data_IF_994254635726
#
_entry.id   IF_994254635726
#
_cell.length_a   1.000
_cell.length_b   1.000
_cell.length_c   1.000
_cell.angle_alpha   90.00
_cell.angle_beta   90.00
_cell.angle_gamma   90.00
#
_symmetry.space_group_name_H-M   'P 1'
#
loop_
_entity.id
_entity.type
_entity.pdbx_description
1 polymer ?
#
# COMPACT_ATOMS: atom_id res chain seq x y z
N UNK A 1 -27.19 -11.29 41.54
CA UNK A 1 -26.26 -11.75 40.82
C UNK A 1 -26.17 -11.63 39.35
N UNK A 2 -27.56 -10.96 38.61
CA UNK A 2 -27.99 -10.90 37.84
C UNK A 2 -27.49 -9.87 36.77
N UNK A 3 -27.18 -8.89 37.69
CA UNK A 3 -26.06 -7.90 36.86
C UNK A 3 -24.88 -8.33 36.27
N UNK A 4 -24.62 -9.02 36.58
CA UNK A 4 -23.01 -9.87 36.49
C UNK A 4 -22.70 -10.31 35.04
N UNK A 5 -23.95 -10.72 34.51
CA UNK A 5 -24.02 -12.06 33.69
C UNK A 5 -24.18 -10.76 32.01
N UNK A 6 -24.69 -9.93 32.18
CA UNK A 6 -25.44 -8.87 30.73
C UNK A 6 -23.72 -8.28 30.71
N UNK A 7 -23.01 -7.77 31.73
CA UNK A 7 -21.78 -7.28 31.43
C UNK A 7 -20.95 -7.88 31.04
N UNK A 8 -20.72 -8.96 30.98
CA UNK A 8 -19.73 -9.61 30.87
C UNK A 8 -20.32 -10.54 29.43
N UNK A 9 -21.17 -10.34 28.92
CA UNK A 9 -21.91 -10.89 27.51
C UNK A 9 -21.04 -9.32 26.16
N UNK A 10 -21.33 -7.98 27.43
CA UNK A 10 -21.12 -6.58 26.00
C UNK A 10 -19.78 -6.76 25.93
N UNK A 11 -18.57 -7.08 26.61
CA UNK A 11 -17.45 -7.00 26.40
C UNK A 11 -17.14 -8.05 25.41
N UNK A 12 -17.12 -8.83 24.85
CA UNK A 12 -16.91 -9.67 23.75
C UNK A 12 -17.57 -9.34 22.29
N UNK A 13 -19.12 -8.63 22.21
CA UNK A 13 -19.74 -7.54 20.96
C UNK A 13 -18.77 -6.31 20.97
N UNK A 14 -18.28 -5.47 21.83
CA UNK A 14 -17.42 -4.57 21.52
C UNK A 14 -15.90 -5.09 20.62
N UNK A 15 -15.35 -5.96 21.23
CA UNK A 15 -14.38 -6.28 21.03
C UNK A 15 -14.32 -6.99 19.66
N UNK A 16 -14.94 -7.43 18.99
CA UNK A 16 -15.57 -7.81 17.74
C UNK A 16 -16.13 -6.81 17.09
N UNK A 17 -16.61 -5.93 17.27
CA UNK A 17 -17.09 -5.11 16.29
C UNK A 17 -15.98 -4.02 15.87
N UNK A 18 -14.59 -3.90 16.66
CA UNK A 18 -13.63 -2.54 16.88
C UNK A 18 -12.96 -3.61 15.46
N UNK A 19 -12.43 -5.17 16.05
CA UNK A 19 -11.47 -5.88 14.99
C UNK A 19 -11.68 -5.64 13.67
N UNK A 20 -13.54 -5.95 13.20
CA UNK A 20 -14.20 -6.21 11.97
C UNK A 20 -14.12 -4.85 11.62
N UNK A 21 -13.98 -3.82 11.90
CA UNK A 21 -14.03 -2.56 11.67
C UNK A 21 -12.54 -1.55 11.57
N UNK A 22 -11.82 -1.96 12.10
CA UNK A 22 -10.20 -1.98 11.60
C UNK A 22 -9.72 -3.11 10.68
N UNK A 23 -10.45 -4.02 10.38
CA UNK A 23 -9.72 -5.21 9.20
C UNK A 23 -10.74 -4.29 8.15
N UNK A 24 -11.87 -3.87 8.37
CA UNK A 24 -12.24 -3.52 6.87
C UNK A 24 -11.77 -2.04 6.46
N UNK A 25 -11.42 -1.08 7.43
CA UNK A 25 -10.61 0.35 7.14
C UNK A 25 -9.15 -0.53 6.48
N UNK A 26 -8.72 -1.19 6.73
CA UNK A 26 -7.31 -1.56 6.46
C UNK A 26 -7.63 -2.34 5.15
N UNK A 27 -8.60 -3.25 5.33
CA UNK A 27 -8.47 -3.75 3.32
C UNK A 27 -9.67 -2.64 2.61
N UNK A 28 -9.77 -1.26 2.89
CA UNK A 28 -10.47 -0.93 1.98
C UNK A 28 -8.98 0.37 1.81
N UNK A 29 -8.28 0.61 2.93
CA UNK A 29 -6.96 1.61 2.68
C UNK A 29 -5.67 0.08 2.43
N UNK A 30 -6.14 -1.12 2.02
CA UNK A 30 -5.79 -1.86 1.69
C UNK A 30 -4.35 -1.76 0.35
N UNK A 31 -3.73 -0.13 0.60
CA UNK A 31 -2.66 0.06 0.11
C UNK A 31 -1.41 -0.62 0.65
N UNK A 32 -1.33 -1.63 0.11
CA UNK A 32 0.04 -2.21 0.61
C UNK A 32 1.25 -1.20 0.65
N UNK A 33 1.70 -0.83 2.42
CA UNK A 33 2.72 0.31 2.10
C UNK A 33 3.95 0.29 1.45
N UNK A 34 4.12 -0.35 0.86
CA UNK A 34 5.31 -0.87 -0.12
C UNK A 34 4.79 -0.36 -1.69
N UNK A 35 3.51 -0.66 -1.98
CA UNK A 35 3.03 -0.49 -3.06
C UNK A 35 2.69 0.90 -2.94
N UNK A 36 2.42 1.65 -1.61
CA UNK A 36 1.68 3.29 -1.90
C UNK A 36 3.27 3.82 -1.86
N UNK A 37 4.25 3.72 -0.95
CA UNK A 37 5.72 4.15 -1.33
C UNK A 37 6.10 4.49 -2.56
N UNK A 38 6.37 2.73 -3.13
CA UNK A 38 6.26 2.86 -4.68
C UNK A 38 5.68 3.15 -5.70
N UNK A 39 4.27 3.60 -5.84
CA UNK A 39 3.19 4.94 -6.44
C UNK A 39 3.58 5.78 -6.28
N UNK A 40 4.14 6.59 -4.65
CA UNK A 40 4.83 7.87 -5.10
C UNK A 40 6.24 7.90 -5.44
N UNK A 41 7.13 6.69 -5.07
CA UNK A 41 8.53 7.15 -5.78
C UNK A 41 8.46 7.43 -7.35
N UNK A 42 7.84 6.51 -7.85
CA UNK A 42 7.05 5.89 -9.55
C UNK A 42 6.58 8.15 -9.69
N UNK A 43 5.79 8.54 -8.93
CA UNK A 43 5.27 9.42 -9.34
C UNK A 43 6.29 10.77 -9.00
N UNK A 44 7.02 10.95 -7.82
CA UNK A 44 8.09 11.49 -8.09
C UNK A 44 9.10 11.69 -9.27
N UNK A 45 9.84 10.52 -9.53
CA UNK A 45 10.32 10.25 -10.92
C UNK A 45 9.98 10.82 -11.91
N UNK A 46 9.05 10.27 -12.40
CA UNK A 46 8.01 10.66 -13.62
C UNK A 46 7.21 12.15 -13.61
N UNK A 47 7.45 12.95 -12.84
CA UNK A 47 6.54 14.26 -12.37
C UNK A 47 8.26 15.28 -12.80
N UNK A 48 9.28 14.45 -12.66
CA UNK A 48 10.60 15.59 -13.66
C UNK A 48 10.51 14.76 -15.19
N UNK A 49 10.12 14.18 -15.95
CA UNK A 49 10.10 13.45 -17.37
C UNK A 49 8.68 14.21 -17.76
N UNK A 50 9.57 14.56 -19.28
CA UNK A 50 8.25 15.19 -20.32
C UNK A 50 7.03 14.19 -20.66
N UNK A 51 7.76 12.94 -20.55
CA UNK A 51 6.34 11.66 -20.74
C UNK A 51 5.99 10.96 -19.36
N UNK A 52 5.25 11.56 -18.45
CA UNK A 52 4.78 10.66 -17.16
C UNK A 52 3.92 9.90 -17.16
N UNK A 53 3.38 9.71 -19.00
CA UNK A 53 2.46 8.54 -19.25
C UNK A 53 3.59 7.15 -19.20
N UNK A 54 4.50 7.79 -20.11
CA UNK A 54 4.99 6.11 -20.42
C UNK A 54 6.54 5.64 -19.86
N UNK A 55 6.64 6.55 -18.55
CA UNK A 55 7.62 6.91 -17.35
C UNK A 55 6.81 5.67 -16.27
N UNK A 56 5.40 6.19 -16.13
CA UNK A 56 4.56 5.31 -15.20
C UNK A 56 4.18 3.52 -15.71
N UNK A 57 4.31 3.81 -16.88
CA UNK A 57 3.73 2.48 -17.74
C UNK A 57 5.38 1.74 -17.66
N UNK A 58 6.07 2.63 -17.60
CA UNK A 58 7.82 1.72 -17.64
C UNK A 58 7.96 1.26 -16.35
N UNK A 59 7.98 2.11 -15.18
CA UNK A 59 8.00 2.16 -14.50
C UNK A 59 7.32 1.21 -13.15
N UNK A 60 6.11 1.70 -13.16
CA UNK A 60 5.04 0.79 -12.92
C UNK A 60 4.93 -0.55 -13.10
N UNK A 61 5.58 -1.31 -14.08
CA UNK A 61 5.94 -2.26 -14.47
C UNK A 61 7.05 -3.16 -13.63
N UNK A 62 8.08 -2.32 -13.10
CA UNK A 62 8.65 -2.87 -12.27
C UNK A 62 8.34 -3.68 -11.04
N UNK A 63 8.64 -4.55 -10.91
CA UNK A 63 8.17 -5.61 -9.74
C UNK A 63 8.74 -4.57 -8.31
N UNK A 64 7.94 -3.91 -7.26
CA UNK A 64 8.08 -3.94 -5.95
C UNK A 64 9.43 -5.06 -5.15
N UNK A 65 10.57 -5.18 -6.02
CA UNK A 65 10.76 -6.39 -5.34
C UNK A 65 11.79 -5.86 -3.84
N UNK A 66 11.87 -3.98 -3.93
CA UNK A 66 12.42 -3.44 -2.93
C UNK A 66 12.41 -2.42 -3.20
N UNK A 67 11.33 -1.42 -2.63
CA UNK A 67 11.14 0.07 -3.02
C UNK A 67 12.05 1.07 -2.26
N UNK A 68 12.72 0.44 -1.29
CA UNK A 68 13.77 1.14 -0.29
C UNK A 68 15.08 1.35 -1.24
N UNK A 69 15.42 0.31 -2.41
CA UNK A 69 16.68 0.43 -3.31
C UNK A 69 16.23 1.41 -4.35
N UNK A 70 16.69 2.64 -4.50
CA UNK A 70 17.10 3.50 -5.54
C UNK A 70 17.32 3.07 -6.64
N UNK A 71 18.07 2.10 -6.72
CA UNK A 71 18.94 1.16 -7.57
C UNK A 71 18.32 0.24 -8.71
N UNK A 72 17.26 -0.18 -8.06
CA UNK A 72 15.97 -0.69 -8.55
C UNK A 72 15.62 0.30 -9.77
N UNK A 73 15.27 0.86 -9.20
CA UNK A 73 14.19 1.92 -10.31
C UNK A 73 14.95 2.79 -11.29
N UNK A 74 16.50 2.84 -11.24
CA UNK A 74 17.87 3.20 -12.18
C UNK A 74 17.64 2.18 -13.19
N UNK A 75 17.99 0.66 -12.76
CA UNK A 75 17.81 -0.33 -13.79
C UNK A 75 16.68 -0.55 -14.61
N UNK A 76 15.49 -0.66 -13.65
CA UNK A 76 14.36 -0.87 -14.78
C UNK A 76 14.18 0.10 -15.32
N UNK A 77 14.60 1.85 -15.36
CA UNK A 77 14.60 2.69 -16.63
C UNK A 77 15.83 2.44 -17.52
N UNK A 78 16.89 1.91 -17.16
CA UNK A 78 17.78 1.73 -18.28
C UNK A 78 17.23 0.20 -18.87
N UNK A 79 16.81 -0.47 -18.15
CA UNK A 79 16.46 -1.72 -19.28
C UNK A 79 15.11 -1.57 -19.99
N UNK A 80 14.19 -0.67 -19.63
CA UNK A 80 12.99 -0.19 -20.51
C UNK A 80 13.59 0.91 -21.17
N UNK A 81 14.46 1.64 -21.13
CA UNK A 81 14.99 2.55 -22.24
C UNK A 81 15.97 1.69 -23.26
N UNK A 82 16.90 0.13 -23.39
CA UNK A 82 17.31 -0.48 -23.58
C UNK A 82 16.63 -1.18 -24.38
N UNK A 83 15.32 -1.07 -24.90
CA UNK A 83 14.22 -2.06 -25.29
C UNK A 83 13.39 -1.14 -26.92
#
# INVERSE_FOLDING_TARGET
MSGKVIVSGVSIILVVGVAIGVVCVVNKTGNDPALAAHQKNVQSICSATEDQKLCQDTLGAAKPTNSSDPTAYLAAAVEASAK
#
